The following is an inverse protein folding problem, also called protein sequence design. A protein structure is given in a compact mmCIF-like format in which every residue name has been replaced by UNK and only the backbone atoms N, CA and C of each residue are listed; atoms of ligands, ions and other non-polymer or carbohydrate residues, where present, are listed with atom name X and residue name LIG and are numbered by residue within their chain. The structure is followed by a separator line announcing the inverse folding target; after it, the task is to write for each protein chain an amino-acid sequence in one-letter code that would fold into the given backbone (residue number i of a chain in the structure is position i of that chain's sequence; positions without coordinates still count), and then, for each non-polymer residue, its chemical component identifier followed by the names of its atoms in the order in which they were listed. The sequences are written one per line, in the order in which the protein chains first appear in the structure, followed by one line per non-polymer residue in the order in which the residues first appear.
data_IF_213661560248
#
_entry.id   IF_213661560248
#
_cell.length_a   1.000
_cell.length_b   1.000
_cell.length_c   1.000
_cell.angle_alpha   90.00
_cell.angle_beta   90.00
_cell.angle_gamma   90.00
#
_symmetry.space_group_name_H-M   'P 1'
#
loop_
_entity.id
_entity.type
_entity.pdbx_description
1 polymer ?
#
# COMPACT_ATOMS: atom_id res chain seq x y z
N UNK A 1 -31.51 -12.31 -21.05
CA UNK A 1 -32.16 -12.92 -19.95
C UNK A 1 -30.50 -13.76 -19.34
N UNK A 2 -30.19 -14.99 -20.76
CA UNK A 2 -28.83 -15.54 -20.55
C UNK A 2 -28.07 -15.29 -20.04
N UNK A 3 -27.63 -13.69 -20.20
CA UNK A 3 -25.95 -12.86 -20.18
C UNK A 3 -25.99 -12.88 -18.89
N UNK A 4 -27.15 -11.84 -18.30
CA UNK A 4 -27.17 -11.51 -17.06
C UNK A 4 -27.04 -12.51 -15.80
N UNK A 5 -27.93 -13.80 -16.18
CA UNK A 5 -27.59 -15.01 -14.97
C UNK A 5 -26.05 -15.13 -15.43
N UNK A 6 -25.70 -15.49 -16.36
CA UNK A 6 -24.02 -15.63 -16.59
C UNK A 6 -23.28 -14.73 -15.61
N UNK A 7 -23.18 -13.25 -15.93
CA UNK A 7 -22.64 -12.41 -15.06
C UNK A 7 -22.88 -12.94 -13.57
N UNK A 8 -24.23 -12.89 -13.19
CA UNK A 8 -23.97 -12.64 -12.24
C UNK A 8 -23.55 -14.37 -11.28
N UNK A 9 -23.72 -15.48 -11.99
CA UNK A 9 -22.78 -16.13 -11.58
C UNK A 9 -21.33 -16.17 -11.30
N UNK A 10 -20.77 -15.69 -12.19
CA UNK A 10 -19.71 -15.35 -12.68
C UNK A 10 -18.91 -14.28 -11.36
N UNK A 11 -19.53 -13.28 -11.26
CA UNK A 11 -19.65 -12.46 -10.13
C UNK A 11 -19.63 -13.12 -8.35
N UNK A 12 -20.31 -14.05 -8.46
CA UNK A 12 -20.33 -14.83 -7.22
C UNK A 12 -19.16 -15.97 -7.37
N UNK A 13 -18.16 -16.49 -8.47
CA UNK A 13 -17.09 -17.01 -7.94
C UNK A 13 -16.38 -16.17 -8.20
N UNK A 14 -16.35 -14.77 -8.39
CA UNK A 14 -14.98 -14.05 -8.36
C UNK A 14 -15.05 -13.24 -6.65
N UNK A 15 -15.82 -13.41 -6.68
CA UNK A 15 -15.90 -13.46 -5.19
C UNK A 15 -15.69 -14.54 -3.73
N UNK A 16 -15.44 -15.89 -4.50
CA UNK A 16 -15.07 -17.03 -3.56
C UNK A 16 -13.53 -16.95 -4.24
N UNK A 17 -13.33 -17.11 -5.35
CA UNK A 17 -12.19 -17.08 -5.62
C UNK A 17 -11.66 -16.23 -6.76
N UNK A 18 -10.42 -14.92 -6.09
CA UNK A 18 -10.33 -13.53 -6.92
C UNK A 18 -9.40 -13.63 -8.05
N UNK A 19 -9.66 -15.53 -8.87
CA UNK A 19 -8.46 -15.00 -9.79
C UNK A 19 -9.89 -15.61 -10.91
N UNK A 20 -9.47 -14.43 -11.96
CA UNK A 20 -10.10 -14.41 -13.33
C UNK A 20 -10.42 -15.51 -14.18
N UNK A 21 -9.62 -16.52 -14.37
CA UNK A 21 -9.48 -17.60 -15.10
C UNK A 21 -10.13 -18.65 -14.61
N UNK A 22 -9.82 -19.38 -13.30
CA UNK A 22 -10.67 -20.14 -12.42
C UNK A 22 -12.10 -19.82 -12.65
N UNK A 23 -12.72 -18.58 -12.28
CA UNK A 23 -13.75 -18.47 -11.73
C UNK A 23 -14.54 -18.20 -13.50
N UNK A 24 -13.56 -17.81 -14.50
CA UNK A 24 -14.31 -17.92 -15.65
C UNK A 24 -14.33 -19.75 -15.83
N UNK A 25 -13.69 -20.42 -15.56
CA UNK A 25 -13.88 -21.82 -16.25
C UNK A 25 -14.96 -22.13 -15.15
N UNK A 26 -15.35 -21.86 -13.65
CA UNK A 26 -16.30 -22.27 -12.95
C UNK A 26 -17.96 -21.43 -13.49
N UNK A 27 -17.39 -20.38 -14.42
CA UNK A 27 -19.33 -20.00 -15.17
C UNK A 27 -19.09 -20.22 -16.14
N UNK A 28 -18.27 -21.22 -16.82
CA UNK A 28 -18.66 -21.75 -18.39
C UNK A 28 -18.33 -20.31 -19.41
N UNK A 29 -17.75 -19.44 -18.91
CA UNK A 29 -17.53 -18.20 -19.34
C UNK A 29 -16.07 -17.98 -19.92
N UNK A 30 -16.01 -17.73 -21.45
CA UNK A 30 -14.68 -17.49 -22.16
C UNK A 30 -13.88 -15.97 -21.50
N UNK A 31 -12.71 -16.36 -20.89
CA UNK A 31 -11.88 -15.34 -20.81
C UNK A 31 -12.04 -13.84 -21.51
N UNK A 32 -11.70 -14.21 -23.11
CA UNK A 32 -12.31 -12.84 -23.81
C UNK A 32 -13.00 -12.67 -23.59
N UNK A 33 -14.59 -12.99 -23.13
CA UNK A 33 -16.14 -13.10 -23.13
C UNK A 33 -16.42 -11.81 -22.03
N UNK A 34 -15.06 -12.31 -20.74
CA UNK A 34 -14.97 -11.30 -19.27
C UNK A 34 -14.57 -9.80 -19.99
N UNK A 35 -13.44 -9.69 -20.14
CA UNK A 35 -13.05 -8.50 -20.39
C UNK A 35 -13.87 -7.70 -21.90
N UNK A 36 -14.03 -8.45 -22.71
CA UNK A 36 -15.32 -7.74 -23.08
C UNK A 36 -16.40 -6.90 -22.63
N UNK A 37 -17.17 -7.55 -21.88
CA UNK A 37 -18.13 -7.54 -21.22
C UNK A 37 -17.39 -6.13 -20.39
N UNK A 38 -16.48 -6.18 -19.48
CA UNK A 38 -15.62 -5.27 -18.76
C UNK A 38 -15.25 -3.80 -19.57
N UNK A 39 -15.07 -3.90 -20.71
CA UNK A 39 -14.52 -2.78 -21.69
C UNK A 39 -15.80 -2.10 -21.94
N UNK A 40 -17.03 -2.84 -22.40
CA UNK A 40 -18.27 -2.16 -22.88
C UNK A 40 -19.43 -1.91 -22.04
N UNK A 41 -19.47 -2.63 -20.67
CA UNK A 41 -20.44 -1.93 -19.93
C UNK A 41 -19.64 -1.74 -18.44
N UNK A 42 -19.25 -0.06 -18.42
CA UNK A 42 -19.32 0.17 -16.53
C UNK A 42 -19.53 -0.30 -15.48
N UNK A 43 -20.30 -0.15 -15.83
CA UNK A 43 -21.48 -1.00 -13.92
C UNK A 43 -20.90 -2.34 -14.34
N UNK A 44 -20.47 -3.20 -14.96
CA UNK A 44 -20.25 -4.63 -14.57
C UNK A 44 -18.60 -4.59 -14.53
N UNK A 45 -17.84 -3.79 -14.98
CA UNK A 45 -16.48 -4.03 -14.94
C UNK A 45 -16.40 -3.13 -12.91
N UNK A 46 -17.37 -2.35 -12.88
CA UNK A 46 -17.48 -1.83 -11.18
C UNK A 46 -17.64 -3.05 -10.01
N UNK A 47 -19.17 -3.37 -10.72
CA UNK A 47 -19.28 -4.62 -9.91
C UNK A 47 -18.28 -6.14 -9.59
N UNK A 48 -17.27 -6.46 -11.07
CA UNK A 48 -16.07 -7.31 -11.32
C UNK A 48 -15.18 -7.03 -10.10
N UNK A 49 -15.24 -5.37 -10.10
CA UNK A 49 -13.62 -5.12 -9.39
C UNK A 49 -14.16 -5.56 -7.81
N UNK A 50 -15.56 -4.57 -7.34
CA UNK A 50 -15.87 -5.01 -6.20
C UNK A 50 -15.76 -6.41 -5.78
N UNK A 51 -16.14 -7.65 -6.66
CA UNK A 51 -15.89 -9.10 -6.11
C UNK A 51 -14.67 -9.55 -6.11
N UNK A 52 -13.92 -8.98 -7.31
CA UNK A 52 -12.77 -9.34 -6.77
C UNK A 52 -11.85 -9.11 -5.41
N UNK A 53 -12.31 -7.86 -5.28
CA UNK A 53 -11.80 -7.10 -3.67
C UNK A 53 -12.52 -8.10 -2.75
N UNK A 54 -13.38 -8.12 -2.62
CA UNK A 54 -14.54 -8.90 -2.11
C UNK A 54 -13.81 -10.33 -1.49
N UNK A 55 -13.44 -10.87 -2.94
CA UNK A 55 -12.65 -12.43 -2.65
C UNK A 55 -11.04 -12.25 -2.08
N UNK A 56 -10.37 -10.90 -2.46
CA UNK A 56 -9.20 -10.63 -1.84
C UNK A 56 -9.15 -10.74 -0.76
N UNK A 57 -10.29 -10.40 0.19
CA UNK A 57 -10.66 -10.15 1.72
C UNK A 57 -10.96 -11.28 2.50
N UNK A 58 -11.29 -12.08 1.93
CA UNK A 58 -11.84 -13.26 2.50
C UNK A 58 -10.41 -14.61 2.03
N UNK A 59 -9.78 -14.50 1.19
CA UNK A 59 -8.27 -14.88 0.82
C UNK A 59 -7.44 -14.97 1.98
N UNK A 60 -7.78 -13.18 2.46
CA UNK A 60 -6.91 -12.68 3.18
C UNK A 60 -7.11 -13.40 4.77
N UNK A 61 -8.01 -13.24 4.84
CA UNK A 61 -9.09 -13.65 6.38
C UNK A 61 -8.40 -14.99 6.59
N UNK A 62 -8.42 -16.11 5.65
CA UNK A 62 -8.35 -17.70 5.12
C UNK A 62 -6.49 -17.41 5.57
N UNK A 63 -5.60 -16.94 4.94
CA UNK A 63 -4.37 -16.61 4.79
C UNK A 63 -3.44 -16.12 6.46
N UNK A 64 -4.70 -15.67 6.87
CA UNK A 64 -4.22 -15.49 8.23
C UNK A 64 -4.82 -16.16 9.34
N UNK A 65 -5.73 -17.03 9.07
CA UNK A 65 -6.19 -18.22 9.82
C UNK A 65 -5.40 -19.01 9.46
N UNK A 66 -4.15 -19.75 8.33
CA UNK A 66 -3.38 -20.73 8.27
C UNK A 66 -2.23 -20.20 8.80
N UNK A 67 -1.57 -18.93 8.67
CA UNK A 67 -0.09 -18.10 9.09
C UNK A 67 -0.32 -18.78 10.87
N UNK A 68 -1.61 -18.28 11.83
CA UNK A 68 -1.95 -18.83 13.11
C UNK A 68 -1.46 -20.49 13.02
N UNK A 69 -1.85 -21.19 12.80
CA UNK A 69 -2.27 -22.49 12.55
C UNK A 69 -0.28 -22.95 12.41
N UNK A 70 0.16 -22.53 11.47
CA UNK A 70 1.47 -22.78 11.46
C UNK A 70 2.67 -22.09 12.07
N UNK A 71 1.91 -21.06 12.74
CA UNK A 71 2.90 -20.78 14.08
C UNK A 71 2.36 -21.67 15.32
N UNK A 72 1.14 -21.79 15.72
CA UNK A 72 0.84 -23.25 16.43
C UNK A 72 1.63 -24.71 16.10
N UNK A 73 1.86 -24.58 14.80
CA UNK A 73 2.69 -26.10 14.53
C UNK A 73 4.41 -25.51 14.70
N UNK A 74 4.78 -24.43 15.49
CA UNK A 74 6.45 -24.02 15.37
C UNK A 74 6.93 -23.72 13.87
N UNK A 75 6.18 -23.74 13.09
CA UNK A 75 6.84 -22.96 11.73
C UNK A 75 8.01 -21.79 12.22
N UNK A 76 8.99 -21.87 11.90
CA UNK A 76 9.84 -20.33 12.45
C UNK A 76 9.77 -19.98 11.55
N UNK A 77 9.70 -19.71 10.04
CA UNK A 77 9.46 -19.02 8.67
C UNK A 77 7.99 -18.25 9.36
N UNK A 78 6.61 -18.56 9.23
CA UNK A 78 5.92 -18.37 10.06
C UNK A 78 5.91 -17.41 11.29
N UNK A 79 6.31 -17.31 12.30
CA UNK A 79 6.69 -16.79 13.20
C UNK A 79 7.30 -15.41 13.16
N UNK A 80 8.77 -16.07 12.48
CA UNK A 80 10.08 -14.91 11.56
C UNK A 80 8.99 -13.73 11.02
N UNK A 81 8.06 -14.11 9.96
CA UNK A 81 7.08 -13.22 9.35
C UNK A 81 6.17 -12.34 10.17
N UNK A 82 5.73 -13.20 11.15
CA UNK A 82 4.47 -12.41 12.01
C UNK A 82 5.30 -11.20 13.08
N UNK A 83 6.25 -11.52 13.88
CA UNK A 83 7.25 -10.68 14.32
C UNK A 83 7.67 -9.68 13.78
N UNK A 84 8.47 -9.86 12.38
CA UNK A 84 8.88 -8.71 11.64
C UNK A 84 7.93 -7.51 11.20
N UNK A 85 7.14 -8.45 10.88
CA UNK A 85 5.67 -7.61 10.46
C UNK A 85 4.97 -6.87 11.79
N UNK A 86 4.53 -7.71 12.96
CA UNK A 86 3.97 -7.16 13.94
C UNK A 86 4.23 -6.21 15.19
N UNK A 87 5.69 -6.60 14.82
CA UNK A 87 6.58 -6.34 16.49
C UNK A 87 7.99 -5.33 15.98
N UNK A 88 7.60 -4.14 16.73
CA UNK A 88 8.47 -3.07 16.41
C UNK A 88 9.64 -3.45 16.57
N UNK A 89 10.16 -4.29 17.61
CA UNK A 89 11.63 -4.74 18.07
C UNK A 89 12.34 -5.86 16.37
N UNK A 90 11.25 -6.60 16.07
CA UNK A 90 11.86 -7.45 14.99
C UNK A 90 11.83 -6.87 13.54
N UNK A 91 10.89 -5.20 13.50
CA UNK A 91 10.54 -4.91 12.25
C UNK A 91 12.50 -4.35 11.61
N UNK A 92 12.33 -4.67 10.64
CA UNK A 92 13.89 -4.43 9.70
C UNK A 92 13.43 -2.83 9.89
N UNK A 93 15.10 -2.55 10.57
CA UNK A 93 15.25 -1.36 10.72
C UNK A 93 16.23 -1.10 9.29
N UNK A 94 15.96 0.48 8.54
CA UNK A 94 16.43 1.02 7.51
C UNK A 94 17.85 1.11 8.03
N UNK A 95 18.72 1.15 7.78
CA UNK A 95 20.32 1.74 7.96
C UNK A 95 19.98 2.28 7.11
N UNK A 96 19.78 4.38 7.25
CA UNK A 96 20.13 5.23 6.69
C UNK A 96 21.33 5.87 6.51
N UNK A 97 22.25 5.00 5.98
CA UNK A 97 24.01 5.72 5.60
C UNK A 97 23.50 7.37 5.28
N UNK A 98 23.86 8.28 6.38
CA UNK A 98 24.29 9.07 5.22
C UNK A 98 25.76 9.48 5.36
N UNK A 99 26.29 9.60 3.93
CA UNK A 99 27.38 9.50 3.85
C UNK A 99 27.65 11.46 3.53
N UNK A 100 28.15 11.99 4.71
CA UNK A 100 28.11 13.04 4.72
C UNK A 100 29.71 12.84 4.16
N UNK A 101 30.28 13.22 3.31
CA UNK A 101 30.90 13.67 2.27
C UNK A 101 30.71 15.17 2.50
N UNK A 102 31.40 16.01 3.26
CA UNK A 102 32.06 17.55 2.87
C UNK A 102 31.51 17.82 1.63
N UNK A 103 30.26 18.30 1.30
CA UNK A 103 30.48 18.63 -0.78
C UNK A 103 30.38 19.77 -0.03
N UNK A 104 31.27 20.98 -0.51
CA UNK A 104 31.29 22.45 -0.90
C UNK A 104 30.18 22.42 -1.42
N UNK A 105 29.51 23.59 -1.17
CA UNK A 105 28.44 23.61 -2.05
C UNK A 105 28.98 24.41 -3.35
N UNK A 106 27.90 23.53 -4.26
CA UNK A 106 27.85 24.42 -5.92
C UNK A 106 28.16 25.96 -5.86
N UNK A 107 28.63 26.04 -6.96
CA UNK A 107 28.92 27.83 -7.33
C UNK A 107 27.25 28.33 -7.32
N UNK A 108 26.34 27.56 -7.83
CA UNK A 108 24.87 27.76 -7.60
C UNK A 108 24.23 27.92 -6.61
N UNK A 109 24.70 26.85 -5.18
CA UNK A 109 24.27 27.04 -4.29
C UNK A 109 24.63 28.12 -3.28
N UNK A 110 25.77 28.44 -3.57
CA UNK A 110 26.30 29.85 -2.56
C UNK A 110 25.76 30.94 -3.15
N UNK A 111 25.69 30.88 -4.52
CA UNK A 111 24.71 32.32 -5.15
C UNK A 111 23.39 32.70 -4.38
N UNK A 112 22.59 31.51 -4.60
CA UNK A 112 21.16 31.18 -3.86
C UNK A 112 21.22 31.42 -2.33
N UNK A 113 22.28 31.26 -1.14
CA UNK A 113 21.84 31.49 -0.02
C UNK A 113 23.10 33.16 0.11
N UNK A 114 23.72 33.64 -0.98
CA UNK A 114 24.44 34.50 -0.71
C UNK A 114 23.14 35.79 -1.08
N UNK A 115 22.48 35.47 -2.29
CA UNK A 115 20.74 36.21 -1.96
C UNK A 115 19.58 35.89 -1.39
N UNK A 116 19.97 35.02 -0.82
CA UNK A 116 18.75 34.89 0.39
C UNK A 116 19.54 35.45 1.54
N UNK A 117 21.00 35.77 1.64
CA UNK A 117 21.36 36.25 2.60
C UNK A 117 21.28 38.17 2.41
N UNK A 118 20.96 38.30 0.88
CA UNK A 118 21.51 39.41 1.05
C UNK A 118 19.73 40.05 1.13
N UNK A 119 18.60 39.32 0.48
CA UNK A 119 17.31 39.57 1.44
C UNK A 119 17.19 39.59 2.76
N UNK A 120 17.85 38.64 3.51
CA UNK A 120 16.94 38.71 4.34
C UNK A 120 18.12 40.08 5.56
N UNK A 121 18.84 40.51 5.29
CA UNK A 121 19.66 41.96 5.35
C UNK A 121 19.06 42.83 5.30
N UNK A 122 17.98 42.96 4.43
CA UNK A 122 16.71 44.49 4.14
C UNK A 122 16.05 44.42 4.80
N UNK A 123 15.91 42.56 6.25
CA UNK A 123 14.27 43.31 6.68
C UNK A 123 14.77 42.83 8.42
N UNK A 124 14.93 44.01 9.14
CA UNK A 124 15.02 43.91 10.79
C UNK A 124 14.14 42.62 10.69
N UNK A 125 15.64 41.96 12.08
CA UNK A 125 14.75 41.23 13.02
C UNK A 125 13.40 40.88 13.32
N UNK A 126 12.45 39.90 12.77
CA UNK A 126 11.49 39.76 14.07
C UNK A 126 12.35 39.27 15.23
N UNK A 127 11.98 39.72 16.49
CA UNK A 127 12.36 39.42 18.04
C UNK A 127 11.86 37.50 17.99
N UNK A 128 12.46 36.53 17.73
CA UNK A 128 12.37 35.45 18.59
C UNK A 128 11.92 35.68 19.43
N UNK A 129 10.75 35.32 20.17
CA UNK A 129 10.40 35.22 22.08
C UNK A 129 10.96 33.50 22.25
N UNK A 130 12.02 33.14 23.16
CA UNK A 130 11.90 32.13 23.34
C UNK A 130 10.68 31.83 24.30
N UNK A 131 9.73 31.24 23.64
CA UNK A 131 8.90 30.31 24.88
C UNK A 131 9.80 29.22 26.00
N UNK A 132 10.48 29.50 26.48
CA UNK A 132 11.03 28.79 28.00
C UNK A 132 9.12 27.84 28.49
N UNK A 133 8.69 26.84 28.25
CA UNK A 133 7.87 26.48 28.87
C UNK A 133 8.58 25.48 29.70
N UNK A 134 9.06 25.27 30.83
CA UNK A 134 9.15 24.44 31.81
C UNK A 134 7.74 24.25 32.52
N UNK A 135 7.58 22.68 32.46
CA UNK A 135 6.53 21.93 33.29
C UNK A 135 6.96 20.22 32.65
N UNK A 136 7.77 19.65 33.84
CA UNK A 136 7.23 19.16 34.83
C UNK A 136 5.79 19.05 35.73
N UNK A 137 4.85 17.98 35.18
CA UNK A 137 4.87 16.89 36.22
C UNK A 137 4.27 15.85 35.84
#
# INVERSE_FOLDING_TARGET
MRTDQERKILLKQLRKTPVVQIACEKSGIPRATYYRWRKSNKKFKEESDKSLNDGKKMINDLAESQLITAIKDKNFQAIKFWLTNHHKDYTNKLEVTHSDKDKELSKSQQELIKKALELTSAHKKPELKEEHENNRE
#
